data_IF_358650250491
#
_entry.id   IF_358650250491
#
_cell.length_a   1.000
_cell.length_b   1.000
_cell.length_c   1.000
_cell.angle_alpha   90.00
_cell.angle_beta   90.00
_cell.angle_gamma   90.00
#
_symmetry.space_group_name_H-M   'P 1'
#
loop_
_entity.id
_entity.type
_entity.pdbx_description
1 polymer ?
#
# COMPACT_ATOMS: atom_id res chain seq x y z
N UNK A 1 21.71 -12.98 -0.11
CA UNK A 1 21.07 -13.07 -1.80
C UNK A 1 20.21 -12.13 -2.18
N UNK A 2 20.96 -12.06 -4.05
CA UNK A 2 20.15 -10.87 -4.81
C UNK A 2 18.57 -11.51 -4.67
N UNK A 3 17.46 -10.43 -4.18
CA UNK A 3 16.33 -10.83 -4.54
C UNK A 3 15.82 -10.80 -6.47
N UNK A 4 15.32 -11.71 -6.86
CA UNK A 4 15.07 -11.83 -8.07
C UNK A 4 14.19 -10.69 -8.58
N UNK A 5 14.31 -10.29 -9.54
CA UNK A 5 13.74 -9.05 -10.30
C UNK A 5 12.08 -10.01 -10.42
N UNK A 6 11.15 -9.62 -10.13
CA UNK A 6 9.65 -9.93 -10.33
C UNK A 6 8.99 -8.76 -11.62
N UNK A 7 8.51 -9.93 -12.37
CA UNK A 7 7.66 -9.26 -13.50
C UNK A 7 7.20 -8.42 -13.12
N UNK A 8 6.11 -7.81 -14.42
CA UNK A 8 5.22 -6.55 -13.75
C UNK A 8 3.73 -7.22 -14.10
N UNK A 9 3.54 -8.66 -14.10
CA UNK A 9 2.56 -8.95 -14.61
C UNK A 9 1.66 -9.90 -13.71
N UNK A 10 0.67 -10.15 -13.24
CA UNK A 10 -0.48 -10.77 -12.35
C UNK A 10 0.45 -11.52 -12.28
N UNK A 11 0.43 -12.10 -11.00
CA UNK A 11 0.71 -13.62 -10.29
C UNK A 11 -0.75 -14.37 -9.91
N UNK A 12 -0.15 -15.62 -10.41
CA UNK A 12 -1.27 -16.45 -10.62
C UNK A 12 -1.47 -17.62 -9.22
N UNK A 13 -0.77 -17.41 -8.44
CA UNK A 13 -0.30 -17.86 -7.01
C UNK A 13 -0.64 -17.15 -6.19
N UNK A 14 -1.68 -17.69 -5.76
CA UNK A 14 -2.10 -16.73 -4.52
C UNK A 14 -0.86 -16.93 -3.19
N UNK A 15 -0.62 -17.34 -2.57
CA UNK A 15 0.46 -17.92 -1.39
C UNK A 15 1.66 -16.68 -1.88
N UNK A 16 1.81 -16.39 -3.05
CA UNK A 16 2.90 -15.49 -3.70
C UNK A 16 2.66 -14.28 -3.59
N UNK A 17 1.67 -14.20 -4.33
CA UNK A 17 0.61 -12.69 -4.39
C UNK A 17 0.53 -12.55 -3.28
N UNK A 18 -0.17 -12.50 -2.07
CA UNK A 18 -0.60 -12.42 -0.79
C UNK A 18 0.86 -12.22 -0.32
N UNK A 19 2.22 -13.12 -0.35
CA UNK A 19 3.47 -12.71 0.40
C UNK A 19 4.45 -11.27 0.13
N UNK A 20 4.23 -11.33 -1.64
CA UNK A 20 4.50 -9.73 -2.04
C UNK A 20 3.77 -8.46 -1.86
N UNK A 21 2.46 -9.35 -1.55
CA UNK A 21 1.95 -7.46 -1.46
C UNK A 21 1.86 -7.17 0.12
N UNK A 22 1.73 -7.83 0.69
CA UNK A 22 2.30 -7.08 2.11
C UNK A 22 3.63 -7.00 1.97
N UNK A 23 4.59 -7.43 1.82
CA UNK A 23 6.14 -7.06 1.38
C UNK A 23 6.18 -5.43 0.83
N UNK A 24 5.44 -4.88 -0.43
CA UNK A 24 5.04 -3.83 -1.05
C UNK A 24 4.46 -2.96 -0.34
N UNK A 25 3.15 -3.70 0.31
CA UNK A 25 2.52 -2.26 1.35
C UNK A 25 3.09 -1.99 2.32
N UNK A 26 4.35 -2.68 3.40
CA UNK A 26 5.27 -2.51 4.16
C UNK A 26 6.09 -1.34 3.51
N UNK A 27 6.74 -1.49 2.60
CA UNK A 27 7.60 -0.73 1.72
C UNK A 27 7.35 0.63 1.17
N UNK A 28 5.91 0.70 0.61
CA UNK A 28 4.76 1.53 -0.42
C UNK A 28 4.60 2.68 1.04
N UNK A 29 3.95 2.11 2.00
CA UNK A 29 3.74 3.06 3.51
C UNK A 29 5.03 3.74 4.03
N UNK A 30 6.25 3.19 3.62
CA UNK A 30 7.56 4.23 4.18
C UNK A 30 7.68 5.29 3.40
N UNK A 31 7.68 4.73 1.86
CA UNK A 31 7.93 5.75 1.08
C UNK A 31 6.39 6.66 0.82
N UNK A 32 5.61 7.01 1.53
CA UNK A 32 4.75 7.63 1.53
C UNK A 32 4.94 8.31 2.64
N UNK A 33 5.28 7.80 4.12
CA UNK A 33 5.67 8.64 4.72
C UNK A 33 6.75 9.26 4.58
N UNK A 34 8.23 9.08 3.93
CA UNK A 34 8.93 9.87 3.71
C UNK A 34 8.55 11.07 3.05
N UNK A 35 7.52 10.75 1.72
CA UNK A 35 7.36 11.83 0.58
C UNK A 35 6.10 12.49 1.53
N UNK A 36 5.34 12.26 2.66
CA UNK A 36 4.19 13.51 3.33
C UNK A 36 5.17 14.12 3.83
N UNK A 37 6.31 13.52 4.54
CA UNK A 37 6.61 14.04 5.76
C UNK A 37 7.76 15.21 4.78
N UNK A 38 8.81 14.96 3.83
CA UNK A 38 9.79 15.86 3.08
C UNK A 38 8.88 16.53 2.36
N UNK A 39 7.48 16.76 1.78
CA UNK A 39 7.10 18.07 0.67
C UNK A 39 6.01 18.32 1.69
N UNK A 40 5.67 18.12 3.20
CA UNK A 40 4.74 18.96 3.95
C UNK A 40 3.19 18.49 2.82
N UNK A 41 3.26 17.13 2.65
CA UNK A 41 1.62 16.92 2.14
C UNK A 41 1.00 16.01 2.55
N UNK A 42 -0.57 16.03 2.38
CA UNK A 42 -1.53 14.86 3.30
C UNK A 42 -1.41 14.11 1.88
N UNK A 43 -1.21 12.61 2.25
CA UNK A 43 -1.36 11.48 1.34
C UNK A 43 -2.42 10.38 1.96
N UNK A 44 -3.66 9.80 1.26
CA UNK A 44 -4.01 8.84 1.21
C UNK A 44 -3.48 7.38 0.45
N UNK A 45 -3.70 6.30 0.98
CA UNK A 45 -3.71 4.78 0.44
C UNK A 45 -4.92 4.10 0.75
N UNK A 46 -5.34 3.47 0.09
CA UNK A 46 -6.35 2.48 0.13
C UNK A 46 -5.98 1.29 -0.86
N UNK A 47 -5.59 0.19 -0.22
CA UNK A 47 -5.49 -1.08 -0.76
C UNK A 47 -6.70 -2.08 -0.78
N UNK A 48 -7.26 -2.43 -1.95
CA UNK A 48 -8.63 -3.49 -1.90
C UNK A 48 -7.85 -4.82 -2.26
N UNK A 49 -7.26 -6.03 -1.64
CA UNK A 49 -6.88 -6.92 -1.92
C UNK A 49 -8.44 -8.12 -2.26
N UNK A 50 -8.16 -8.67 -3.62
CA UNK A 50 -8.89 -9.86 -3.45
C UNK A 50 -9.45 -11.19 -2.75
N UNK A 51 -10.44 -11.16 -2.25
CA UNK A 51 -10.92 -11.84 -0.93
C UNK A 51 -11.09 -11.46 0.36
N UNK A 52 -10.23 -10.02 0.71
CA UNK A 52 -10.30 -9.46 1.57
C UNK A 52 -11.51 -8.17 1.52
N UNK A 53 -12.71 -8.63 2.95
CA UNK A 53 -13.67 -7.10 3.30
C UNK A 53 -13.25 -6.15 3.77
N UNK A 54 -12.28 -6.26 4.45
CA UNK A 54 -11.40 -4.82 4.74
C UNK A 54 -10.69 -4.17 3.88
N UNK A 55 -10.64 -2.73 3.57
CA UNK A 55 -9.05 -2.33 2.69
C UNK A 55 -8.18 -2.12 3.44
N UNK A 56 -6.77 -2.30 3.09
CA UNK A 56 -5.78 -1.87 3.91
C UNK A 56 -5.64 -0.45 3.09
N UNK A 57 -5.51 0.68 5.01
CA UNK A 57 -5.37 1.69 4.67
C UNK A 57 -3.77 1.71 5.49
N UNK A 58 -3.37 3.05 5.06
CA UNK A 58 -2.46 3.73 5.29
C UNK A 58 -2.50 4.82 6.46
N UNK A 59 -1.81 4.76 7.33
CA UNK A 59 -2.14 5.54 9.01
C UNK A 59 -3.53 4.87 9.67
N UNK A 60 -4.38 4.71 8.85
CA UNK A 60 -5.84 4.50 9.39
C UNK A 60 -7.30 4.99 8.39
N UNK A 61 -8.10 3.76 7.92
CA UNK A 61 -9.17 4.24 7.46
C UNK A 61 -9.84 5.67 7.72
N UNK A 62 -9.99 6.38 9.18
CA UNK A 62 -10.49 7.61 9.37
C UNK A 62 -9.42 8.75 8.97
N UNK A 63 -8.06 8.47 9.03
CA UNK A 63 -6.89 9.33 8.23
C UNK A 63 -7.35 9.60 6.90
N UNK A 64 -7.37 7.91 6.27
CA UNK A 64 -7.54 8.25 4.58
C UNK A 64 -9.24 8.88 4.40
N UNK A 65 -10.14 8.49 4.84
CA UNK A 65 -11.68 9.61 4.73
C UNK A 65 -10.83 11.09 5.25
N UNK A 66 -10.46 11.35 5.96
CA UNK A 66 -10.48 12.65 6.49
C UNK A 66 -9.49 13.61 4.96
N UNK A 67 -8.38 13.16 4.50
CA UNK A 67 -7.93 13.49 3.54
C UNK A 67 -8.62 13.87 2.04
N UNK A 68 -9.73 12.13 2.13
CA UNK A 68 -10.84 12.01 0.92
C UNK A 68 -12.06 13.39 1.03
N UNK A 69 -12.07 13.51 1.81
CA UNK A 69 -12.85 14.93 2.48
C UNK A 69 -12.80 16.38 2.32
N UNK A 70 -11.28 16.49 2.93
CA UNK A 70 -10.87 17.61 3.28
C UNK A 70 -11.18 18.78 1.74
N UNK A 71 -11.91 20.04 1.73
CA UNK A 71 -11.80 20.48 1.16
C UNK A 71 -11.42 22.13 0.56
#
# INVERSE_FOLDING_TARGET
MATKRLRDTRNYSENARNSILDRRVTSLFKKVEELSTLCDIEVAIIIFKPGSIQPIAWKSASLAQDVLTSE
#
